data_IF_059951592479
#
_entry.id   IF_059951592479
#
_cell.length_a   1.000
_cell.length_b   1.000
_cell.length_c   1.000
_cell.angle_alpha   90.00
_cell.angle_beta   90.00
_cell.angle_gamma   90.00
#
_symmetry.space_group_name_H-M   'P 1'
#
loop_
_entity.id
_entity.type
_entity.pdbx_description
1 polymer ?
#
# COMPACT_ATOMS: atom_id res chain seq x y z
N UNK A 1 -18.93 19.42 -6.69
CA UNK A 1 -17.66 19.59 -6.87
C UNK A 1 -17.09 19.51 -5.17
N UNK A 2 -16.49 18.53 -4.96
CA UNK A 2 -15.97 18.90 -3.43
C UNK A 2 -14.70 19.81 -3.68
N UNK A 3 -14.74 20.32 -2.49
CA UNK A 3 -13.72 21.90 -2.42
C UNK A 3 -11.66 21.11 -2.33
N UNK A 4 -11.86 20.30 -2.44
CA UNK A 4 -10.68 19.42 -2.01
C UNK A 4 -9.69 19.84 -1.02
N UNK A 5 -10.10 19.88 0.57
CA UNK A 5 -10.18 19.92 1.43
C UNK A 5 -9.88 18.66 2.41
N UNK A 6 -8.58 18.27 3.14
CA UNK A 6 -8.34 17.62 3.44
C UNK A 6 -8.33 17.98 4.85
N UNK A 7 -9.11 17.06 5.81
CA UNK A 7 -9.56 17.55 7.20
C UNK A 7 -8.94 16.42 8.06
N UNK A 8 -7.35 16.64 9.04
CA UNK A 8 -6.98 15.41 9.66
C UNK A 8 -6.96 16.15 10.64
N UNK A 9 -7.68 15.32 11.66
CA UNK A 9 -7.91 15.44 13.34
C UNK A 9 -6.43 14.54 13.81
N UNK A 10 -5.85 15.18 14.43
CA UNK A 10 -4.24 14.44 15.11
C UNK A 10 -4.68 15.20 16.83
N UNK A 11 -4.35 13.73 17.65
CA UNK A 11 -4.44 14.62 18.49
C UNK A 11 -2.91 15.12 19.03
N UNK A 12 -3.09 16.18 20.06
CA UNK A 12 -1.48 16.94 20.11
C UNK A 12 -0.37 15.66 20.84
N UNK A 13 -0.94 14.66 21.25
CA UNK A 13 -0.05 13.58 22.35
C UNK A 13 0.54 12.69 20.76
N UNK A 14 0.12 12.80 19.85
CA UNK A 14 0.45 11.46 18.50
C UNK A 14 1.44 12.35 17.39
N UNK A 15 2.13 13.45 17.93
CA UNK A 15 2.53 14.14 16.68
C UNK A 15 3.47 13.56 15.71
N UNK A 16 3.84 12.22 15.76
CA UNK A 16 4.56 11.69 15.03
C UNK A 16 3.84 10.79 14.10
N UNK A 17 2.66 9.96 14.75
CA UNK A 17 1.42 9.44 14.37
C UNK A 17 0.51 10.38 13.37
N UNK A 18 0.72 11.81 13.61
CA UNK A 18 0.06 12.61 12.94
C UNK A 18 0.50 13.06 11.64
N UNK A 19 1.79 12.84 11.27
CA UNK A 19 3.11 12.96 10.26
C UNK A 19 2.68 11.85 9.36
N UNK A 20 2.74 10.84 10.09
CA UNK A 20 2.65 9.52 9.43
C UNK A 20 0.84 9.65 8.88
N UNK A 21 0.22 9.68 9.11
CA UNK A 21 -1.43 9.33 8.79
C UNK A 21 -1.67 10.90 8.06
N UNK A 22 -0.98 12.37 7.97
CA UNK A 22 -0.91 13.16 6.69
C UNK A 22 -0.34 12.90 5.85
N UNK A 23 1.19 12.27 5.59
CA UNK A 23 1.91 11.49 4.51
C UNK A 23 0.60 10.30 3.86
N UNK A 24 0.40 9.58 4.68
CA UNK A 24 -0.86 8.62 3.85
C UNK A 24 -2.13 9.23 3.62
N UNK A 25 -2.64 10.05 3.97
CA UNK A 25 -4.07 10.61 3.08
C UNK A 25 -3.45 11.41 2.56
N UNK A 26 -2.67 11.96 2.14
CA UNK A 26 -2.43 13.01 1.10
C UNK A 26 -2.14 12.29 -0.59
N UNK A 27 -1.18 10.43 0.32
CA UNK A 27 -0.92 9.88 -0.63
C UNK A 27 -2.41 9.72 -1.30
N UNK A 28 -3.13 9.57 -1.08
CA UNK A 28 -4.85 8.77 -1.34
C UNK A 28 -5.38 10.13 -1.72
N UNK A 29 -4.88 10.97 -1.52
CA UNK A 29 -5.51 12.73 -2.10
C UNK A 29 -4.44 12.69 -3.71
N UNK A 30 -3.91 12.25 -3.74
CA UNK A 30 -2.54 12.04 -4.80
C UNK A 30 -3.34 10.73 -5.64
N UNK A 31 -3.56 10.11 -5.55
CA UNK A 31 -3.64 8.42 -5.52
C UNK A 31 -5.62 9.03 -6.40
N UNK A 32 -6.40 9.78 -5.71
CA UNK A 32 -7.97 9.87 -5.96
C UNK A 32 -7.66 11.19 -7.20
N UNK A 33 -6.30 11.95 -7.12
CA UNK A 33 -6.58 13.30 -8.54
C UNK A 33 -6.44 12.50 -9.90
N UNK A 34 -6.04 11.82 -9.64
CA UNK A 34 -5.63 10.78 -10.63
C UNK A 34 -6.76 9.62 -11.52
N UNK A 35 -7.38 9.77 -10.85
CA UNK A 35 -8.99 9.39 -11.36
C UNK A 35 -9.78 10.21 -11.81
N UNK A 36 -9.67 11.69 -11.25
CA UNK A 36 -10.38 12.67 -11.89
C UNK A 36 -11.23 13.08 -13.08
N UNK A 37 -10.55 12.41 -13.96
CA UNK A 37 -11.28 12.32 -15.51
C UNK A 37 -11.62 11.30 -15.47
N UNK A 38 -12.23 10.33 -14.74
CA UNK A 38 -13.35 9.06 -14.74
C UNK A 38 -14.16 9.25 -13.80
N UNK A 39 -15.03 10.48 -13.58
CA UNK A 39 -16.06 10.78 -12.57
C UNK A 39 -16.86 9.29 -12.11
N UNK A 40 -17.06 8.56 -12.58
CA UNK A 40 -18.23 7.56 -13.17
C UNK A 40 -17.72 6.10 -12.07
N UNK A 41 -16.20 6.40 -11.84
CA UNK A 41 -15.37 5.18 -11.45
C UNK A 41 -14.53 5.60 -10.29
N UNK A 42 -15.16 4.56 -9.20
CA UNK A 42 -14.57 4.42 -7.80
C UNK A 42 -13.08 4.30 -8.03
N UNK A 43 -12.20 5.32 -8.23
CA UNK A 43 -9.99 4.52 -8.62
C UNK A 43 -10.02 3.40 -7.79
N UNK A 44 -10.25 3.56 -6.35
CA UNK A 44 -10.36 2.47 -5.39
C UNK A 44 -10.46 1.07 -6.10
N UNK A 45 -11.93 0.84 -6.81
CA UNK A 45 -12.30 -0.45 -7.36
C UNK A 45 -11.19 -1.15 -8.77
N UNK A 46 -10.30 0.29 -8.85
CA UNK A 46 -9.45 -0.33 -10.06
C UNK A 46 -7.95 -0.88 -9.57
N UNK A 47 -8.07 -0.62 -8.07
CA UNK A 47 -6.59 -1.12 -7.93
C UNK A 47 -6.82 -2.20 -6.86
N UNK A 48 -5.53 -3.05 -6.55
CA UNK A 48 -6.03 -3.78 -5.24
C UNK A 48 -6.10 -3.91 -4.14
N UNK A 49 -6.45 -3.60 -3.19
CA UNK A 49 -6.81 -3.22 -2.01
C UNK A 49 -5.92 -3.44 -1.17
N UNK A 50 -4.26 -4.44 -1.27
CA UNK A 50 -3.32 -3.94 -0.75
C UNK A 50 -2.27 -2.94 -1.66
N UNK A 51 -2.43 -3.03 -2.58
CA UNK A 51 -1.61 -1.58 -3.30
C UNK A 51 -2.35 0.01 -2.78
N UNK A 52 -3.53 0.10 -2.95
CA UNK A 52 -4.45 0.91 -2.55
C UNK A 52 -3.59 1.58 -1.55
N UNK A 53 -4.00 0.53 -0.40
CA UNK A 53 -3.48 0.89 0.95
C UNK A 53 -2.07 1.24 1.50
N UNK A 54 -1.67 0.11 1.00
CA UNK A 54 0.05 -0.39 0.95
C UNK A 54 0.62 1.18 0.55
N UNK A 55 0.55 1.66 -0.38
CA UNK A 55 1.51 2.76 -1.25
C UNK A 55 1.44 3.72 -0.23
N UNK A 56 0.59 4.15 0.10
CA UNK A 56 0.31 5.28 1.33
C UNK A 56 1.26 5.16 2.70
N UNK A 57 1.06 4.00 2.63
CA UNK A 57 1.55 3.61 3.99
C UNK A 57 3.16 3.80 3.73
N UNK A 58 4.02 4.11 2.84
CA UNK A 58 5.43 3.92 2.24
C UNK A 58 5.77 5.27 2.60
N UNK A 59 4.84 6.50 1.86
CA UNK A 59 5.73 7.84 2.66
C UNK A 59 4.80 8.38 3.76
N UNK A 60 4.23 7.83 4.06
CA UNK A 60 3.24 8.40 5.52
C UNK A 60 4.02 7.54 6.71
N UNK A 61 4.72 6.52 6.51
CA UNK A 61 6.02 5.97 7.81
C UNK A 61 7.23 6.43 7.63
N UNK A 62 7.60 7.28 6.31
CA UNK A 62 9.07 8.06 5.89
C UNK A 62 8.46 9.30 6.41
N UNK A 63 7.94 9.72 6.51
CA UNK A 63 7.75 11.48 6.60
C UNK A 63 7.21 11.29 8.34
N UNK A 64 6.50 10.12 8.89
CA UNK A 64 6.24 10.13 10.44
C UNK A 64 7.71 10.29 11.33
N UNK A 65 8.75 9.90 10.77
CA UNK A 65 9.73 9.99 12.01
C UNK A 65 11.09 10.92 11.34
N UNK A 66 11.69 11.85 11.89
CA UNK A 66 12.82 12.63 11.62
C UNK A 66 14.08 11.81 11.71
N UNK A 67 14.67 10.39 11.95
CA UNK A 67 15.54 9.77 11.79
C UNK A 67 15.16 8.69 11.00
N UNK A 68 16.25 7.60 10.26
CA UNK A 68 16.14 6.95 9.81
C UNK A 68 16.31 5.53 11.08
N UNK A 69 16.75 6.01 12.24
CA UNK A 69 16.23 4.49 13.31
C UNK A 69 15.13 4.89 14.11
N UNK A 70 14.36 6.12 14.12
CA UNK A 70 12.99 5.89 14.68
C UNK A 70 12.21 5.03 13.02
N UNK A 71 12.61 5.50 12.37
CA UNK A 71 11.64 4.96 11.13
C UNK A 71 11.71 2.98 10.96
N UNK A 72 12.92 2.93 11.38
CA UNK A 72 13.33 1.27 11.65
C UNK A 72 13.14 0.70 12.63
N UNK A 73 13.28 1.69 13.91
CA UNK A 73 12.32 1.35 15.44
C UNK A 73 11.32 0.88 15.29
N UNK A 74 10.06 2.04 14.42
CA UNK A 74 8.76 1.53 14.13
C UNK A 74 8.39 0.46 13.19
N UNK A 75 9.74 0.14 12.55
CA UNK A 75 8.90 -0.85 11.40
C UNK A 75 9.29 -2.03 12.37
N UNK A 76 9.96 -2.44 13.17
CA UNK A 76 9.79 -3.56 14.14
C UNK A 76 8.63 -3.80 15.34
N UNK A 77 7.85 -2.86 15.00
CA UNK A 77 6.36 -2.83 15.66
C UNK A 77 5.85 -3.09 14.83
N UNK A 78 6.07 -3.25 13.79
CA UNK A 78 4.80 -3.83 12.28
C UNK A 78 5.18 -5.81 13.06
N UNK A 79 6.32 -5.33 12.70
CA UNK A 79 7.16 -7.10 12.89
C UNK A 79 6.56 -7.93 14.35
N UNK A 80 6.43 -6.84 15.28
CA UNK A 80 6.02 -7.72 16.72
C UNK A 80 4.62 -7.90 16.60
N UNK A 81 3.97 -7.66 16.24
CA UNK A 81 2.18 -7.39 16.40
C UNK A 81 1.62 -8.09 15.05
N UNK A 82 1.33 -9.54 15.52
CA UNK A 82 1.16 -10.14 14.10
C UNK A 82 -0.31 -9.94 14.22
N UNK A 83 -0.86 -9.25 13.41
CA UNK A 83 -2.12 -9.00 13.50
C UNK A 83 -3.11 -9.40 12.62
N UNK A 84 -4.24 -10.76 12.98
CA UNK A 84 -5.30 -10.82 12.61
C UNK A 84 -5.10 -12.02 11.57
N UNK A 85 -5.96 -12.72 11.01
CA UNK A 85 -7.00 -13.49 10.77
C UNK A 85 -6.02 -14.93 9.39
N UNK A 86 -4.74 -14.31 9.05
CA UNK A 86 -3.95 -15.24 8.57
C UNK A 86 -2.82 -16.50 9.31
N UNK A 87 -3.03 -15.92 10.38
CA UNK A 87 -2.05 -16.69 11.51
C UNK A 87 -0.50 -16.65 11.04
N UNK A 88 0.07 -16.46 10.06
CA UNK A 88 1.39 -16.65 9.87
C UNK A 88 2.13 -15.90 8.28
N UNK A 89 3.01 -15.51 8.33
CA UNK A 89 3.63 -14.81 7.09
C UNK A 89 4.20 -15.91 6.26
N UNK A 90 4.08 -16.86 6.08
CA UNK A 90 4.55 -17.65 4.97
C UNK A 90 4.50 -17.36 3.73
N UNK A 91 5.40 -17.69 2.96
CA UNK A 91 5.05 -16.93 0.96
C UNK A 91 4.01 -17.44 1.29
N UNK A 92 3.38 -18.47 1.34
CA UNK A 92 1.55 -19.03 1.18
C UNK A 92 0.91 -18.10 1.18
N UNK A 93 0.95 -17.87 2.89
CA UNK A 93 -0.14 -17.25 3.56
C UNK A 93 0.05 -15.28 2.66
N UNK A 94 0.84 -14.84 2.14
CA UNK A 94 1.31 -13.92 2.04
C UNK A 94 1.06 -14.12 0.42
N UNK A 95 0.49 -14.67 -0.49
CA UNK A 95 0.63 -15.24 -1.51
C UNK A 95 -1.27 -15.18 -1.43
N UNK A 96 -1.77 -15.74 -0.14
CA UNK A 96 -3.19 -16.29 -0.42
C UNK A 96 -3.85 -14.90 0.11
N UNK A 97 -3.02 -14.06 0.52
CA UNK A 97 -3.35 -12.32 0.80
C UNK A 97 -3.10 -11.79 0.07
N UNK A 98 -2.56 -11.70 -1.33
CA UNK A 98 -2.66 -10.59 -2.75
C UNK A 98 -3.81 -11.25 -3.28
N UNK A 99 -4.57 -12.79 -3.67
CA UNK A 99 -5.76 -13.17 -4.11
C UNK A 99 -6.91 -12.62 -3.29
N UNK A 100 -6.74 -12.39 -1.91
CA UNK A 100 -7.86 -12.26 -1.16
C UNK A 100 -7.90 -10.31 -0.69
N UNK A 101 -6.83 -9.91 -1.47
CA UNK A 101 -6.88 -8.50 -1.31
C UNK A 101 -6.70 -7.79 -2.43
N UNK A 102 -7.19 -8.52 -3.62
CA UNK A 102 -7.15 -8.19 -4.76
C UNK A 102 -8.54 -6.82 -5.16
N UNK A 103 -8.39 -6.78 -6.47
CA UNK A 103 -9.63 -5.65 -6.62
C UNK A 103 -11.03 -6.30 -6.45
N UNK A 104 -11.55 -5.05 -5.47
CA UNK A 104 -13.13 -5.12 -4.93
C UNK A 104 -13.73 -4.30 -5.62
N UNK A 105 -15.17 -5.25 -6.11
CA UNK A 105 -16.06 -4.58 -7.06
C UNK A 105 -16.32 -3.51 -6.62
N UNK A 106 -16.59 -3.63 -4.91
CA UNK A 106 -17.08 -2.10 -4.01
C UNK A 106 -16.20 -1.68 -3.80
N UNK A 107 -14.87 -1.91 -3.73
CA UNK A 107 -13.31 -0.34 -3.55
C UNK A 107 -13.28 -0.56 -2.25
N UNK A 108 -14.10 -1.33 -1.43
CA UNK A 108 -13.65 -1.71 0.03
C UNK A 108 -12.86 -3.06 0.55
N UNK A 109 -11.41 -2.90 0.95
CA UNK A 109 -11.41 -4.15 1.52
C UNK A 109 -11.93 -5.15 2.56
N UNK A 110 -11.76 -6.61 2.62
CA UNK A 110 -12.63 -7.35 2.79
C UNK A 110 -12.35 -6.88 4.33
N UNK A 111 -12.83 -7.00 5.26
CA UNK A 111 -12.87 -6.95 6.89
C UNK A 111 -11.77 -7.60 7.03
N UNK A 112 -11.93 -8.89 7.06
CA UNK A 112 -11.00 -9.95 7.38
C UNK A 112 -9.70 -9.91 7.45
N UNK A 113 -8.88 -8.73 6.48
CA UNK A 113 -7.83 -8.59 6.11
C UNK A 113 -7.57 -7.33 6.21
N UNK A 114 -8.05 -6.60 6.45
CA UNK A 114 -7.94 -5.01 6.80
C UNK A 114 -7.23 -4.99 7.50
N UNK A 115 -6.29 -5.32 8.39
CA UNK A 115 -5.24 -5.03 8.92
C UNK A 115 -3.81 -5.65 8.26
N UNK A 116 -4.01 -6.75 7.42
CA UNK A 116 -2.99 -7.24 6.95
C UNK A 116 -2.73 -6.04 5.96
N UNK A 117 -3.63 -5.69 5.10
CA UNK A 117 -3.23 -4.38 4.09
C UNK A 117 -2.31 -2.92 4.66
N UNK A 118 -2.44 -2.85 5.84
CA UNK A 118 -1.45 -2.04 5.59
C UNK A 118 0.09 -2.67 6.86
N UNK A 119 0.25 -4.14 7.02
CA UNK A 119 1.26 -4.31 7.04
C UNK A 119 1.87 -5.35 5.92
N UNK A 120 1.42 -6.43 5.17
CA UNK A 120 2.01 -6.80 3.89
C UNK A 120 1.73 -5.84 2.98
N UNK A 121 0.90 -5.14 2.59
CA UNK A 121 0.48 -4.46 1.48
C UNK A 121 1.99 -2.77 1.59
N UNK A 122 2.02 -2.98 2.67
CA UNK A 122 3.03 -1.65 2.94
C UNK A 122 4.64 -2.54 2.83
N UNK A 123 4.81 -3.86 2.91
CA UNK A 123 6.05 -4.04 2.88
C UNK A 123 5.97 -4.74 1.37
N UNK A 124 4.86 -4.86 0.95
CA UNK A 124 5.59 -4.98 -0.51
C UNK A 124 5.34 -3.91 -1.32
N UNK A 125 4.26 -2.79 -0.69
CA UNK A 125 5.06 -1.51 -2.08
C UNK A 125 6.25 -0.87 -1.80
N UNK A 126 6.99 -1.15 -0.92
CA UNK A 126 8.24 -0.80 -0.09
C UNK A 126 9.84 -1.80 -0.92
N UNK A 127 9.10 -3.11 -1.00
CA UNK A 127 9.68 -3.50 -1.85
C UNK A 127 10.03 -3.23 -3.53
N UNK A 128 8.46 -2.82 -3.80
CA UNK A 128 8.63 -2.11 -5.18
C UNK A 128 9.19 -1.06 -5.35
N UNK A 129 9.37 -0.26 -4.25
CA UNK A 129 9.75 1.26 -4.46
C UNK A 129 11.33 0.65 -4.00
N UNK A 130 11.98 -0.08 -3.26
CA UNK A 130 13.54 -0.34 -3.65
C UNK A 130 13.63 -0.62 -4.79
N UNK A 131 12.31 -1.68 -5.49
CA UNK A 131 13.62 -1.68 -6.92
C UNK A 131 13.47 -0.91 -7.89
N UNK A 132 12.47 -0.13 -7.98
CA UNK A 132 12.30 0.92 -9.35
C UNK A 132 12.10 2.19 -8.42
N UNK A 133 12.12 2.71 -7.48
CA UNK A 133 11.92 3.88 -7.01
C UNK A 133 10.64 4.09 -6.69
N UNK A 134 10.26 5.25 -5.42
CA UNK A 134 8.60 5.42 -5.15
C UNK A 134 7.39 5.91 -6.30
N UNK A 135 8.22 6.67 -6.86
CA UNK A 135 7.46 7.42 -8.38
C UNK A 135 6.85 6.13 -8.82
N UNK A 136 7.61 4.63 -9.29
CA UNK A 136 7.28 3.79 -9.90
C UNK A 136 5.90 3.15 -9.58
N UNK A 137 5.55 3.01 -8.18
CA UNK A 137 4.55 2.88 -7.75
C UNK A 137 3.26 3.64 -8.17
N UNK A 138 3.54 5.50 -7.77
CA UNK A 138 2.75 5.94 -8.93
C UNK A 138 2.37 5.78 -10.13
N UNK A 139 3.51 5.35 -10.75
CA UNK A 139 3.36 5.45 -12.11
C UNK A 139 1.88 4.07 -13.14
N UNK A 140 2.12 3.02 -11.58
CA UNK A 140 0.74 2.30 -11.91
C UNK A 140 -0.19 2.51 -11.49
N UNK A 141 -0.21 3.23 -10.78
CA UNK A 141 -1.62 4.26 -10.45
C UNK A 141 -2.00 5.61 -12.01
N UNK A 142 -1.11 6.12 -12.32
CA UNK A 142 -1.55 6.54 -13.53
C UNK A 142 -1.94 5.71 -14.84
N UNK A 143 -1.30 4.88 -15.07
CA UNK A 143 -1.59 3.59 -16.18
C UNK A 143 -2.80 3.40 -16.06
N UNK A 144 -3.41 3.24 -14.41
CA UNK A 144 -4.74 2.60 -14.65
C UNK A 144 -6.08 3.71 -14.38
N UNK A 145 -5.31 5.03 -14.24
CA UNK A 145 -6.41 6.15 -14.40
C UNK A 145 -6.77 6.54 -15.83
N UNK A 146 -5.12 6.15 -16.51
CA UNK A 146 -5.72 6.20 -18.42
C UNK A 146 -5.99 4.71 -19.13
N UNK A 147 -6.39 3.94 -18.17
CA UNK A 147 -7.59 3.09 -18.64
C UNK A 147 -6.85 1.82 -18.97
N UNK A 148 -5.54 1.56 -18.08
CA UNK A 148 -5.01 0.32 -18.13
C UNK A 148 -5.50 -1.03 -17.16
N UNK A 149 -5.75 -1.83 -17.37
CA UNK A 149 -5.91 -3.06 -15.85
C UNK A 149 -4.48 -2.42 -15.39
N UNK A 150 -4.60 -2.94 -13.73
CA UNK A 150 -3.80 -3.12 -13.06
C UNK A 150 -2.58 -3.93 -13.29
N UNK A 151 -3.08 -4.86 -13.90
CA UNK A 151 -2.10 -6.30 -14.69
C UNK A 151 -1.18 -5.56 -15.84
N UNK A 152 -1.80 -4.71 -16.64
CA UNK A 152 -1.35 -4.82 -17.58
C UNK A 152 -0.34 -3.03 -17.51
N UNK A 153 -0.61 -2.20 -16.42
CA UNK A 153 0.09 -1.11 -15.76
C UNK A 153 1.37 -1.63 -15.22
N UNK A 154 1.04 -2.71 -14.31
CA UNK A 154 2.14 -2.90 -13.35
C UNK A 154 3.24 -3.88 -14.24
N UNK A 155 3.10 -4.62 -15.54
CA UNK A 155 3.69 -4.89 -16.33
C UNK A 155 4.39 -3.92 -17.11
N UNK A 156 4.23 -2.89 -17.13
CA UNK A 156 4.38 -2.01 -18.20
C UNK A 156 5.59 -0.76 -17.59
N UNK A 157 5.38 -0.81 -15.91
CA UNK A 157 6.45 -0.16 -15.52
C UNK A 157 7.28 -1.15 -14.07
N UNK A 158 6.90 -2.46 -14.37
CA UNK A 158 8.00 -3.29 -13.61
C UNK A 158 8.64 -4.03 -14.49
N UNK A 159 8.20 -4.49 -15.55
CA UNK A 159 8.77 -5.38 -17.11
C UNK A 159 8.50 -6.66 -16.63
N UNK A 160 7.72 -6.74 -15.59
CA UNK A 160 7.05 -8.46 -15.38
C UNK A 160 5.80 -8.17 -14.86
N UNK A 161 5.15 -9.25 -15.36
CA UNK A 161 3.57 -9.63 -14.68
C UNK A 161 3.26 -9.53 -13.32
N UNK A 162 2.01 -9.33 -12.82
CA UNK A 162 1.81 -9.09 -11.28
C UNK A 162 2.23 -10.77 -11.08
N UNK A 163 1.56 -12.06 -11.88
CA UNK A 163 1.64 -13.29 -11.71
C UNK A 163 2.86 -13.72 -11.66
N UNK A 164 3.88 -13.31 -11.93
CA UNK A 164 5.07 -13.55 -11.87
C UNK A 164 5.59 -13.10 -11.14
N UNK A 165 5.43 -12.04 -10.51
CA UNK A 165 6.01 -10.90 -9.69
C UNK A 165 5.71 -11.59 -8.12
N UNK A 166 4.01 -11.76 -7.94
CA UNK A 166 3.51 -12.18 -6.95
C UNK A 166 4.09 -13.31 -6.04
N UNK A 167 4.72 -14.46 -6.27
CA UNK A 167 5.62 -15.45 -5.86
C UNK A 167 6.49 -15.14 -5.43
N UNK A 168 7.62 -13.64 -6.05
CA UNK A 168 8.83 -13.45 -5.98
C UNK A 168 8.73 -12.50 -4.62
N UNK A 169 7.70 -11.43 -4.69
CA UNK A 169 7.34 -10.37 -3.36
C UNK A 169 6.83 -11.51 -1.96
N UNK A 170 5.70 -12.38 -2.55
CA UNK A 170 5.70 -13.04 -1.37
C UNK A 170 7.34 -13.86 -0.40
N UNK A 171 7.91 -14.50 -1.02
CA UNK A 171 9.14 -14.78 -0.88
C UNK A 171 9.89 -13.41 0.52
N UNK A 172 10.24 -12.01 -0.62
CA UNK A 172 10.62 -11.46 -0.34
C UNK A 172 10.11 -10.59 1.08
N UNK A 173 8.93 -10.47 1.27
CA UNK A 173 7.93 -10.28 2.30
C UNK A 173 7.94 -10.64 3.63
N UNK A 174 7.61 -12.21 3.19
CA UNK A 174 7.94 -12.81 4.10
C UNK A 174 9.60 -13.29 4.97
N UNK A 175 10.35 -13.01 4.22
CA UNK A 175 11.41 -13.28 4.37
C UNK A 175 12.03 -11.83 5.73
N UNK A 176 11.70 -10.80 5.37
CA UNK A 176 11.51 -9.61 6.22
C UNK A 176 10.91 -9.73 7.33
N UNK A 177 9.85 -10.35 7.25
CA UNK A 177 9.02 -10.89 8.41
C UNK A 177 10.00 -11.93 9.32
N UNK A 178 10.47 -12.45 8.86
CA UNK A 178 10.83 -13.67 9.68
C UNK A 178 12.60 -13.34 9.75
N UNK A 179 13.10 -11.89 9.68
CA UNK A 179 14.01 -11.54 10.62
C UNK A 179 14.24 -10.96 11.95
N UNK A 180 13.12 -10.66 12.00
CA UNK A 180 12.56 -10.25 13.44
C UNK A 180 11.65 -11.30 14.46
#
# INVERSE_FOLDING_TARGET
>A
MGTGQLFIGVPTNYYNKGRSNLGHEYTHAVQYDQFKSQPTVNGYSLLPCWFSEGQPQVPGSTLGFDSIEEYKQSRLMWFRNPAGALGDYSPESILKFYSLAGISKFGNCDPKIRSRIYDVGYMTVEALAAIKGVNATMDVVVGVSQGLTFEDSFKKVYEISWSEAAPILAKVVSAEFMRY
#
